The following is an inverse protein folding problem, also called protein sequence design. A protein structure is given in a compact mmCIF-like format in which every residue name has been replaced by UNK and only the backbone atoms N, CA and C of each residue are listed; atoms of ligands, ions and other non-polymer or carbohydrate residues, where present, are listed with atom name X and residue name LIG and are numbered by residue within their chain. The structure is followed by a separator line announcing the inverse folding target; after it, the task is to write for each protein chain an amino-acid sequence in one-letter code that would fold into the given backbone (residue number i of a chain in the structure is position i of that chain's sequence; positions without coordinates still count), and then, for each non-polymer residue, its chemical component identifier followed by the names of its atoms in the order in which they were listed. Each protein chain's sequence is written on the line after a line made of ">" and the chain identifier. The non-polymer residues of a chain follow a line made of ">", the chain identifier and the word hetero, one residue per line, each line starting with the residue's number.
data_IF_595027483463
#
_entry.id   IF_595027483463
#
_cell.length_a   1.000
_cell.length_b   1.000
_cell.length_c   1.000
_cell.angle_alpha   90.00
_cell.angle_beta   90.00
_cell.angle_gamma   90.00
#
_symmetry.space_group_name_H-M   'P 1'
#
loop_
_entity.id
_entity.type
_entity.pdbx_description
1 polymer ?
#
# COMPACT_ATOMS: atom_id res chain seq x y z
N UNK A 1 -8.20 14.67 -1.66
CA UNK A 1 -8.63 13.08 -0.86
C UNK A 1 -8.46 12.24 -0.22
N UNK A 2 -8.98 11.95 0.72
CA UNK A 2 -8.50 11.05 2.46
C UNK A 2 -8.00 9.44 2.02
N UNK A 3 -9.06 8.97 1.24
CA UNK A 3 -8.97 7.69 0.66
C UNK A 3 -8.83 7.89 -0.85
N UNK A 4 -8.00 6.72 -1.39
CA UNK A 4 -7.76 6.79 -2.24
C UNK A 4 -8.25 5.71 -3.41
N UNK A 5 -8.70 5.35 -4.39
CA UNK A 5 -8.78 3.81 -4.81
C UNK A 5 -8.04 2.78 -4.94
N UNK A 6 -8.07 1.79 -5.51
CA UNK A 6 -7.01 0.86 -5.37
C UNK A 6 -5.95 0.78 -6.48
N UNK A 7 -6.83 1.78 -7.80
CA UNK A 7 -6.43 1.97 -8.84
C UNK A 7 -5.39 3.61 -8.63
N UNK A 8 -5.90 4.27 -7.95
CA UNK A 8 -4.91 5.61 -7.51
C UNK A 8 -3.78 5.22 -6.93
N UNK A 9 -3.54 3.96 -6.18
CA UNK A 9 -2.88 3.62 -5.39
C UNK A 9 -1.62 2.93 -6.54
N UNK A 10 -1.95 1.69 -7.14
CA UNK A 10 -1.46 1.50 -8.30
C UNK A 10 -0.60 2.56 -9.06
N UNK A 11 -1.05 3.59 -9.41
CA UNK A 11 -0.58 4.59 -10.32
C UNK A 11 0.34 5.61 -9.35
N UNK A 12 0.76 5.42 -8.49
CA UNK A 12 1.17 6.37 -7.21
C UNK A 12 2.72 5.58 -6.81
N UNK A 13 2.18 4.46 -6.50
CA UNK A 13 3.39 3.28 -7.25
C UNK A 13 3.72 2.74 -8.20
N UNK A 14 3.54 3.23 -8.89
CA UNK A 14 3.66 2.55 -10.20
C UNK A 14 3.63 0.65 -10.38
N UNK A 15 2.69 0.48 -9.79
CA UNK A 15 2.83 -1.43 -9.85
C UNK A 15 1.50 -1.72 -10.33
N UNK A 16 1.05 -3.05 -10.46
CA UNK A 16 -0.33 -3.25 -11.36
C UNK A 16 -1.32 -3.71 -10.04
N UNK A 17 -2.39 -3.24 -10.06
CA UNK A 17 -3.91 -3.76 -9.54
C UNK A 17 -3.62 -5.02 -8.62
N UNK A 18 -3.03 -6.04 -9.33
CA UNK A 18 -3.31 -7.16 -8.54
C UNK A 18 -2.15 -7.11 -7.51
N UNK A 19 -1.18 -6.61 -7.59
CA UNK A 19 -0.39 -6.18 -6.39
C UNK A 19 -0.36 -5.54 -5.38
N UNK A 20 -1.15 -4.70 -5.37
CA UNK A 20 -2.13 -3.70 -4.36
C UNK A 20 -3.43 -4.77 -3.89
N UNK A 21 -3.78 -5.63 -4.50
CA UNK A 21 -4.84 -6.55 -3.92
C UNK A 21 -4.02 -7.09 -3.09
N UNK A 22 -2.55 -7.87 -3.65
CA UNK A 22 -2.17 -8.68 -2.95
C UNK A 22 -1.77 -8.20 -1.19
N UNK A 23 -0.92 -7.17 -1.50
CA UNK A 23 -0.90 -6.33 -0.35
C UNK A 23 -1.59 -6.50 1.24
N UNK A 24 -3.16 -5.68 0.23
CA UNK A 24 -4.10 -5.83 1.12
C UNK A 24 -4.59 -6.88 1.90
N UNK A 25 -4.50 -8.29 1.19
CA UNK A 25 -4.96 -9.31 1.07
C UNK A 25 -3.75 -10.06 2.52
N UNK A 26 -2.51 -9.60 2.24
CA UNK A 26 -1.77 -10.14 3.39
C UNK A 26 -1.46 -9.33 4.96
N UNK A 27 -2.29 -7.77 4.49
CA UNK A 27 -2.42 -6.93 5.57
C UNK A 27 -0.97 -5.81 5.69
N UNK A 28 -0.14 -6.33 4.53
CA UNK A 28 1.03 -5.07 4.68
C UNK A 28 0.79 -3.73 4.15
N UNK A 29 -0.61 -3.81 3.34
CA UNK A 29 -0.90 -2.17 2.99
C UNK A 29 -2.43 -1.93 3.46
N UNK A 30 -2.69 -1.43 5.03
CA UNK A 30 -3.90 -1.23 5.57
C UNK A 30 -5.12 -0.74 4.38
N UNK A 31 -6.12 -1.17 4.36
CA UNK A 31 -7.21 -0.65 3.60
C UNK A 31 -8.84 -1.22 4.67
N UNK A 32 -9.83 -0.23 4.04
CA UNK A 32 -10.83 -0.60 4.74
C UNK A 32 -12.14 -1.15 3.39
N UNK A 33 -13.27 -1.14 3.61
CA UNK A 33 -14.20 -1.61 2.70
C UNK A 33 -15.13 -0.86 3.17
N UNK A 34 -15.46 0.57 1.95
CA UNK A 34 -16.74 1.34 2.21
C UNK A 34 -17.62 0.78 1.15
N UNK A 35 -19.20 0.54 1.61
CA UNK A 35 -20.11 0.51 1.22
C UNK A 35 -20.18 -0.89 0.74
N UNK A 36 -20.81 -1.40 -0.76
CA UNK A 36 -20.92 -2.62 -1.43
C UNK A 36 -19.90 -3.37 -1.42
N UNK A 37 -19.97 -4.97 -1.64
CA UNK A 37 -18.92 -5.70 -2.13
C UNK A 37 -17.86 -5.34 -2.41
N UNK A 38 -16.99 -5.44 -2.55
CA UNK A 38 -15.23 -5.23 -2.78
C UNK A 38 -14.82 -3.74 -3.43
N UNK A 39 -15.70 -2.44 -2.90
CA UNK A 39 -14.95 -1.48 -2.75
C UNK A 39 -13.77 -1.06 -1.82
N UNK A 40 -13.03 -1.28 -2.01
CA UNK A 40 -11.97 -0.86 -1.24
C UNK A 40 -11.08 0.22 -1.47
N UNK A 41 -10.86 0.75 -0.20
CA UNK A 41 -9.80 2.24 0.06
C UNK A 41 -8.95 2.34 1.08
N UNK A 42 -7.65 2.68 0.34
CA UNK A 42 -7.00 3.16 1.00
C UNK A 42 -6.43 4.30 2.14
N UNK A 43 -6.57 4.62 3.06
CA UNK A 43 -6.14 6.03 4.12
C UNK A 43 -5.17 6.58 2.92
N UNK A 44 -4.54 7.69 2.96
CA UNK A 44 -3.49 8.27 2.40
C UNK A 44 -2.51 8.29 3.10
N UNK A 45 -2.91 8.42 4.63
CA UNK A 45 -2.36 8.61 5.53
C UNK A 45 -1.23 6.86 5.70
N UNK A 46 -2.20 6.16 5.75
CA UNK A 46 -1.31 4.44 5.76
C UNK A 46 -1.00 3.99 4.17
N UNK A 47 -0.81 4.60 3.19
CA UNK A 47 -0.27 4.37 1.95
C UNK A 47 1.31 4.90 2.02
N UNK A 48 1.58 6.55 2.72
CA UNK A 48 2.49 6.54 3.54
C UNK A 48 3.62 6.49 4.36
N UNK A 49 2.46 5.94 5.45
CA UNK A 49 3.18 4.71 6.22
C UNK A 49 3.69 3.58 6.13
N UNK A 50 3.07 3.16 5.01
CA UNK A 50 3.50 1.36 4.39
C UNK A 50 4.70 2.05 3.31
N UNK A 51 4.82 3.01 2.54
CA UNK A 51 5.99 3.62 1.73
C UNK A 51 6.99 3.59 2.76
N UNK A 52 7.15 4.38 3.95
CA UNK A 52 8.11 4.64 5.11
C UNK A 52 8.20 3.24 5.43
N UNK A 53 8.04 2.24 6.10
CA UNK A 53 8.05 1.16 6.03
C UNK A 53 9.08 0.44 5.31
N UNK A 54 8.33 -0.05 4.11
CA UNK A 54 9.34 -0.11 2.91
C UNK A 54 10.57 0.59 3.13
N UNK A 55 10.64 1.88 2.75
CA UNK A 55 12.03 2.48 3.25
C UNK A 55 12.88 2.28 4.23
N UNK A 56 12.63 2.00 5.44
CA UNK A 56 13.23 1.28 6.60
C UNK A 56 13.89 -0.26 6.44
N UNK A 57 13.16 -1.21 6.21
CA UNK A 57 13.20 -2.26 5.37
C UNK A 57 14.35 -2.42 4.45
N UNK A 58 14.33 -1.37 3.76
CA UNK A 58 15.63 -1.32 2.06
C UNK A 58 16.75 -1.50 2.78
N UNK A 59 16.56 0.05 3.62
CA UNK A 59 17.92 0.52 4.43
C UNK A 59 18.63 -0.78 5.44
N UNK A 60 17.82 -1.37 6.27
CA UNK A 60 18.22 -2.39 6.89
C UNK A 60 19.00 -3.09 6.53
N UNK A 61 18.51 -4.08 5.03
CA UNK A 61 18.82 -4.65 3.95
C UNK A 61 19.77 -4.37 3.65
N UNK A 62 20.56 -3.68 2.87
CA UNK A 62 21.42 -2.72 2.39
C UNK A 62 22.50 -2.89 3.46
N UNK A 63 22.31 -2.49 4.72
CA UNK A 63 23.40 -2.52 5.91
C UNK A 63 23.67 -3.57 6.43
N UNK A 64 22.90 -4.43 6.21
CA UNK A 64 23.18 -5.92 6.58
C UNK A 64 24.07 -6.52 5.45
N UNK A 65 23.96 -6.20 4.19
CA UNK A 65 24.73 -6.46 3.21
C UNK A 65 26.05 -6.29 2.87
N UNK A 66 26.40 -5.02 3.52
CA UNK A 66 27.84 -3.94 3.36
C UNK A 66 28.93 -4.45 4.32
#
# INVERSE_FOLDING_TARGET
>A
MRFLRLEDVAEELNVKLPQIRALIKSGELPAIQIGGRGVWRVEREKLEEYIQTRYAQAREEIERES
#
